data_IF_913888911875
#
_entry.id   IF_913888911875
#
_cell.length_a   1.000
_cell.length_b   1.000
_cell.length_c   1.000
_cell.angle_alpha   90.00
_cell.angle_beta   90.00
_cell.angle_gamma   90.00
#
_symmetry.space_group_name_H-M   'P 1'
#
loop_
_entity.id
_entity.type
_entity.pdbx_description
1 polymer ?
#
# COMPACT_ATOMS: atom_id res chain seq x y z
N UNK A 1 -10.86 -6.18 -8.37
CA UNK A 1 -10.55 -6.45 -7.34
C UNK A 1 -8.95 -5.92 -6.66
N UNK A 2 -8.68 -6.26 -5.64
CA UNK A 2 -7.45 -5.62 -4.81
C UNK A 2 -6.81 -6.91 -5.26
N UNK A 3 -5.56 -6.40 -5.33
CA UNK A 3 -4.79 -7.54 -5.54
C UNK A 3 -4.00 -7.99 -4.12
N UNK A 4 -4.14 -9.30 -3.97
CA UNK A 4 -4.12 -10.40 -2.42
C UNK A 4 -3.05 -10.98 -3.07
N UNK A 5 -1.49 -10.67 -2.33
CA UNK A 5 -0.91 -12.04 -1.89
C UNK A 5 -0.72 -13.14 -1.80
N UNK A 6 -0.12 -13.75 -2.64
CA UNK A 6 -0.57 -15.45 -2.59
C UNK A 6 0.63 -16.01 -1.33
N UNK A 7 0.18 -17.62 -0.67
CA UNK A 7 1.71 -17.65 0.24
C UNK A 7 2.52 -17.98 -0.47
N UNK A 8 2.93 -18.59 -1.24
CA UNK A 8 4.01 -18.97 -2.27
C UNK A 8 4.61 -17.70 -3.02
N UNK A 9 3.75 -16.04 -2.83
CA UNK A 9 4.72 -15.15 -3.19
C UNK A 9 5.95 -14.89 -2.62
N UNK A 10 7.06 -14.37 -3.43
CA UNK A 10 8.72 -13.49 -2.74
C UNK A 10 7.91 -12.82 -1.62
N UNK A 11 9.61 -12.72 -0.47
CA UNK A 11 9.36 -11.75 0.87
C UNK A 11 9.20 -10.93 0.20
N UNK A 12 9.34 -10.17 -0.76
CA UNK A 12 9.70 -8.51 -1.11
C UNK A 12 7.75 -8.14 -1.30
N UNK A 13 7.09 -9.00 -2.03
CA UNK A 13 5.77 -8.92 -1.91
C UNK A 13 5.25 -8.80 -0.59
N UNK A 14 5.72 -9.96 -0.01
CA UNK A 14 4.85 -10.11 1.15
C UNK A 14 5.23 -8.86 1.89
N UNK A 15 6.10 -8.25 2.20
CA UNK A 15 6.73 -7.06 2.73
C UNK A 15 5.89 -5.95 2.26
N UNK A 16 6.21 -5.82 1.18
CA UNK A 16 5.74 -4.18 0.17
C UNK A 16 4.08 -4.27 0.56
N UNK A 17 3.01 -5.74 0.46
CA UNK A 17 1.84 -5.56 1.06
C UNK A 17 1.50 -5.53 2.34
N UNK A 18 2.46 -5.90 3.78
CA UNK A 18 2.14 -5.32 4.54
C UNK A 18 2.67 -3.87 4.84
N UNK A 19 3.68 -3.22 4.30
CA UNK A 19 3.57 -2.01 4.49
C UNK A 19 2.39 -0.81 3.66
N UNK A 20 1.82 -1.42 2.46
CA UNK A 20 0.82 -0.96 2.04
C UNK A 20 -0.21 -1.13 3.11
N UNK A 21 -0.43 -2.13 3.90
CA UNK A 21 -1.38 -2.33 4.99
C UNK A 21 -1.35 -1.32 5.94
N UNK A 22 0.39 -1.08 6.72
CA UNK A 22 0.07 0.18 7.51
C UNK A 22 0.01 1.51 6.74
N UNK A 23 0.51 1.83 5.56
CA UNK A 23 0.03 3.17 5.58
C UNK A 23 -1.48 3.21 5.53
N UNK A 24 -2.50 2.51 5.10
CA UNK A 24 -3.72 2.25 4.33
C UNK A 24 -4.08 2.42 6.47
N UNK A 25 -3.46 1.83 7.33
CA UNK A 25 -3.73 1.94 8.22
C UNK A 25 -3.64 3.10 8.78
N UNK A 26 -2.69 3.62 8.81
CA UNK A 26 -2.34 5.28 9.12
C UNK A 26 -2.88 6.18 8.29
N UNK A 27 -3.39 5.94 7.01
CA UNK A 27 -4.32 6.80 6.55
C UNK A 27 -5.57 7.27 7.22
N UNK A 28 -6.24 5.68 7.09
CA UNK A 28 -7.17 5.92 8.62
C UNK A 28 -7.44 6.52 9.54
N UNK A 29 -6.35 6.29 10.54
CA UNK A 29 -5.95 7.09 11.47
C UNK A 29 -6.12 8.56 11.69
N UNK A 30 -5.12 9.01 10.62
CA UNK A 30 -5.03 10.51 9.96
C UNK A 30 -6.61 11.31 9.53
N UNK A 31 -7.30 10.22 9.03
CA UNK A 31 -8.62 11.02 8.83
C UNK A 31 -9.45 10.81 9.49
N UNK A 32 -9.44 9.98 10.96
CA UNK A 32 -10.35 10.14 12.26
C UNK A 32 -9.66 11.23 13.23
N UNK A 33 -8.42 11.87 13.18
CA UNK A 33 -7.70 12.99 13.88
C UNK A 33 -8.12 13.66 13.65
N UNK A 34 -7.55 13.67 12.21
CA UNK A 34 -7.92 15.29 11.07
C UNK A 34 -8.96 16.02 10.54
N UNK A 35 -9.56 14.82 10.15
CA UNK A 35 -10.78 15.01 9.90
C UNK A 35 -10.26 15.43 8.34
N UNK A 36 -10.90 16.56 7.70
CA UNK A 36 -10.68 17.03 6.13
C UNK A 36 -9.60 18.07 6.43
N UNK A 37 -9.08 18.90 7.85
CA UNK A 37 -8.39 19.81 7.58
C UNK A 37 -7.02 19.57 7.27
N UNK A 38 -6.35 18.41 6.72
CA UNK A 38 -5.46 18.03 6.71
C UNK A 38 -5.35 17.24 4.91
N UNK A 39 -6.07 17.44 4.29
CA UNK A 39 -6.25 17.03 3.05
C UNK A 39 -4.87 16.36 2.52
N UNK A 40 -3.91 17.43 2.50
CA UNK A 40 -2.40 16.93 2.37
C UNK A 40 -2.29 16.10 2.45
N UNK A 41 -2.08 15.76 4.10
CA UNK A 41 -1.58 14.62 4.85
C UNK A 41 -1.98 13.09 3.85
N UNK A 42 -3.25 13.16 3.63
CA UNK A 42 -4.41 12.11 3.64
C UNK A 42 -3.88 12.32 1.77
N UNK A 43 -3.64 12.74 0.71
CA UNK A 43 -3.65 12.71 -0.61
C UNK A 43 -2.38 11.95 -0.56
N UNK A 44 -1.33 12.04 0.38
CA UNK A 44 -0.08 12.27 0.65
C UNK A 44 0.48 10.62 1.04
N UNK A 45 -0.44 9.97 1.71
CA UNK A 45 -0.53 8.69 2.59
C UNK A 45 -1.23 7.79 1.36
N UNK A 46 -1.97 8.31 0.26
CA UNK A 46 -2.92 7.24 -0.57
C UNK A 46 -1.89 7.40 -1.59
N UNK A 47 -1.16 8.67 -2.16
CA UNK A 47 -0.11 8.12 -3.49
C UNK A 47 0.77 7.18 -2.55
N UNK A 48 1.04 7.43 -1.34
CA UNK A 48 2.01 6.49 -1.04
C UNK A 48 1.83 4.97 -0.81
N UNK A 49 0.36 4.47 -1.20
CA UNK A 49 0.03 3.31 -0.67
C UNK A 49 -0.53 2.90 -2.03
N UNK A 50 -0.65 4.10 -3.10
CA UNK A 50 -0.90 3.31 -4.44
C UNK A 50 0.12 2.66 -5.25
N UNK A 51 1.62 3.81 -5.02
CA UNK A 51 3.04 3.87 -5.65
C UNK A 51 3.39 2.09 -4.93
N UNK A 52 3.42 1.89 -3.59
CA UNK A 52 3.69 0.70 -2.94
C UNK A 52 3.12 -0.81 -3.67
N UNK A 53 1.64 -0.33 -4.21
CA UNK A 53 0.79 -1.29 -4.79
C UNK A 53 1.21 -1.53 -6.29
N UNK A 54 2.00 -0.33 -7.16
CA UNK A 54 2.41 -0.42 -8.29
C UNK A 54 3.96 -1.50 -8.28
N UNK A 55 4.75 -1.13 -7.04
CA UNK A 55 6.04 -1.59 -7.23
C UNK A 55 5.74 -3.24 -6.85
N UNK A 56 4.75 -3.70 -6.01
CA UNK A 56 4.07 -5.09 -5.79
C UNK A 56 4.15 -5.73 -7.54
N UNK A 57 3.30 -4.94 -7.95
CA UNK A 57 2.49 -5.48 -9.16
C UNK A 57 3.86 -5.94 -9.77
N UNK A 58 4.86 -4.77 -10.14
CA UNK A 58 6.36 -4.82 -10.79
C UNK A 58 7.18 -5.70 -10.35
N UNK A 59 7.27 -6.08 -9.28
CA UNK A 59 7.90 -7.22 -8.74
C UNK A 59 7.29 -8.61 -8.88
N UNK A 60 6.25 -8.93 -8.77
CA UNK A 60 4.99 -9.93 -9.37
C UNK A 60 5.54 -10.32 -10.63
N UNK A 61 5.41 -9.23 -12.02
CA UNK A 61 5.82 -9.22 -13.07
C UNK A 61 7.40 -9.58 -13.36
N UNK A 62 8.41 -9.02 -12.58
CA UNK A 62 9.46 -9.59 -12.73
C UNK A 62 9.82 -10.84 -12.38
N UNK A 63 8.79 -11.72 -11.39
CA UNK A 63 9.03 -12.65 -11.20
C UNK A 63 8.52 -13.96 -11.99
N UNK A 64 7.37 -13.76 -12.54
CA UNK A 64 6.66 -14.39 -13.43
C UNK A 64 7.67 -15.00 -14.46
N UNK A 65 7.37 -15.91 -14.96
CA UNK A 65 8.19 -16.73 -16.50
C UNK A 65 7.95 -16.08 -17.37
#
# INVERSE_FOLDING_TARGET
PPFMPEPHDSPAILRLNRLRTQIRETELAAAAAFGRDREDILRALNRLSSLVYILMLQCKGETSP
#
